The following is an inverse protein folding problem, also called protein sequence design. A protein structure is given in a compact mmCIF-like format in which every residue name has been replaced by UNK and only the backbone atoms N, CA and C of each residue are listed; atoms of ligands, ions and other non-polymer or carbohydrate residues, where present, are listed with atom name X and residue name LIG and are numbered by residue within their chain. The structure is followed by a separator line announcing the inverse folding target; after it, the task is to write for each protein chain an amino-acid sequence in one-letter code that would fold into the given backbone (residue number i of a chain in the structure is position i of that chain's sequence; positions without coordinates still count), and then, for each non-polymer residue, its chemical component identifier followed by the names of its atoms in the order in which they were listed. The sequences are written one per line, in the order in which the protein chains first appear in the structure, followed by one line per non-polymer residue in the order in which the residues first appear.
data_IF_660308141705
#
_entry.id   IF_660308141705
#
_cell.length_a   1.000
_cell.length_b   1.000
_cell.length_c   1.000
_cell.angle_alpha   90.00
_cell.angle_beta   90.00
_cell.angle_gamma   90.00
#
_symmetry.space_group_name_H-M   'P 1'
#
loop_
_entity.id
_entity.type
_entity.pdbx_description
1 polymer ?
#
# COMPACT_ATOMS: atom_id res chain seq x y z
N UNK A 1 -2.44 -14.16 34.83
CA UNK A 1 -1.52 -13.91 33.14
C UNK A 1 -1.90 -14.97 32.86
N UNK A 2 -3.10 -15.27 31.74
CA UNK A 2 -3.32 -16.58 31.30
C UNK A 2 -1.98 -16.80 30.19
N UNK A 3 -1.15 -17.38 30.47
CA UNK A 3 0.21 -18.02 29.03
C UNK A 3 -0.82 -18.12 28.04
N UNK A 4 -0.94 -17.26 27.10
CA UNK A 4 -0.99 -17.81 25.68
C UNK A 4 0.35 -18.61 24.91
N UNK A 5 -0.28 -20.20 24.57
CA UNK A 5 0.29 -20.98 24.42
C UNK A 5 1.40 -20.32 23.15
N UNK A 6 2.57 -20.44 23.48
CA UNK A 6 3.79 -19.70 23.08
C UNK A 6 3.54 -20.26 21.55
N UNK A 7 3.24 -21.16 21.13
CA UNK A 7 3.73 -21.73 19.73
C UNK A 7 2.34 -21.30 19.07
N UNK A 8 1.41 -21.15 19.44
CA UNK A 8 0.32 -20.72 18.41
C UNK A 8 0.31 -19.11 18.07
N UNK A 9 1.26 -18.31 19.08
CA UNK A 9 1.86 -16.69 19.00
C UNK A 9 2.57 -16.79 17.73
N UNK A 10 3.64 -18.05 17.91
CA UNK A 10 4.78 -18.14 16.95
C UNK A 10 4.42 -17.88 15.22
N UNK A 11 3.30 -19.04 15.23
CA UNK A 11 2.87 -19.45 13.59
C UNK A 11 1.85 -18.32 13.44
N UNK A 12 1.32 -17.29 14.00
CA UNK A 12 0.22 -16.14 13.89
C UNK A 12 1.49 -15.46 13.69
N UNK A 13 2.36 -15.21 14.22
CA UNK A 13 3.27 -13.72 13.44
C UNK A 13 4.44 -14.16 12.82
N UNK A 14 4.73 -15.84 12.58
CA UNK A 14 5.32 -16.05 11.11
C UNK A 14 4.24 -15.64 10.10
N UNK A 15 3.05 -15.85 10.30
CA UNK A 15 2.23 -15.68 8.99
C UNK A 15 2.19 -14.09 9.13
N UNK A 16 2.33 -13.11 9.95
CA UNK A 16 2.17 -12.02 9.77
C UNK A 16 3.34 -11.75 8.80
N UNK A 17 4.90 -11.90 9.27
CA UNK A 17 5.67 -11.61 8.94
C UNK A 17 6.33 -11.83 7.16
N UNK A 18 5.70 -13.50 7.02
CA UNK A 18 5.43 -13.85 5.57
C UNK A 18 4.49 -12.50 4.64
N UNK A 19 3.63 -12.63 5.26
CA UNK A 19 2.86 -11.86 4.15
C UNK A 19 2.92 -10.08 4.28
N UNK A 20 3.84 -9.99 5.14
CA UNK A 20 4.34 -8.33 5.22
C UNK A 20 5.66 -8.14 4.21
N UNK A 21 6.33 -9.18 3.90
CA UNK A 21 8.23 -9.82 3.08
C UNK A 21 6.77 -9.91 2.05
N UNK A 22 6.18 -10.98 1.38
CA UNK A 22 5.62 -10.84 -0.02
C UNK A 22 5.26 -9.14 -0.22
N UNK A 23 4.15 -8.91 0.23
CA UNK A 23 3.80 -7.62 0.42
C UNK A 23 4.89 -6.29 -0.56
N UNK A 24 6.07 -6.66 0.55
CA UNK A 24 7.26 -6.04 0.03
C UNK A 24 8.26 -6.15 -0.72
N UNK A 25 8.34 -7.50 -1.09
CA UNK A 25 8.39 -7.49 -2.96
C UNK A 25 7.81 -7.40 -3.87
N UNK A 26 6.49 -7.70 -3.95
CA UNK A 26 5.35 -7.20 -4.84
C UNK A 26 5.35 -5.94 -4.68
N UNK A 27 5.12 -4.68 -4.22
CA UNK A 27 5.68 -3.08 -3.91
C UNK A 27 6.81 -2.55 -4.83
N UNK A 28 8.32 -3.63 -4.42
CA UNK A 28 9.10 -3.36 -4.59
C UNK A 28 9.44 -3.70 -6.36
N UNK A 29 8.72 -4.94 -6.45
CA UNK A 29 9.09 -4.87 -8.31
C UNK A 29 8.27 -4.20 -8.83
N UNK A 30 6.84 -3.39 -8.12
CA UNK A 30 6.22 -3.04 -8.96
C UNK A 30 6.77 -1.42 -9.74
N UNK A 31 7.43 -0.98 -8.34
CA UNK A 31 8.86 0.46 -8.60
C UNK A 31 9.92 -0.36 -9.71
N UNK A 32 10.09 -1.71 -9.78
CA UNK A 32 11.22 -1.79 -10.75
C UNK A 32 10.74 -2.06 -12.10
N UNK A 33 9.12 -2.38 -12.22
CA UNK A 33 8.62 -2.57 -13.38
C UNK A 33 8.48 -0.65 -14.32
N UNK A 34 7.99 0.33 -13.13
CA UNK A 34 7.55 1.38 -13.41
C UNK A 34 8.81 2.25 -14.04
N UNK A 35 9.60 1.81 -13.26
CA UNK A 35 11.58 2.20 -13.75
C UNK A 35 12.09 2.00 -15.08
N UNK A 36 11.26 0.56 -15.44
CA UNK A 36 11.42 0.18 -16.38
C UNK A 36 10.87 0.88 -17.41
N UNK A 37 9.50 1.00 -17.41
CA UNK A 37 8.19 0.78 -18.58
C UNK A 37 8.69 2.92 -18.61
N UNK A 38 9.51 3.66 -17.99
CA UNK A 38 9.42 4.90 -17.66
C UNK A 38 8.72 5.55 -16.57
N UNK A 39 8.88 6.20 -15.47
CA UNK A 39 8.60 6.40 -14.31
C UNK A 39 9.26 8.35 -14.34
N UNK A 40 8.01 8.69 -13.23
CA UNK A 40 8.29 10.03 -12.70
C UNK A 40 9.62 10.17 -12.55
N UNK A 41 10.42 9.69 -12.20
CA UNK A 41 12.14 9.86 -11.71
C UNK A 41 12.95 10.46 -13.23
N UNK A 42 12.59 10.10 -14.52
CA UNK A 42 13.13 10.57 -15.41
C UNK A 42 12.54 11.87 -15.97
N UNK A 43 11.16 11.92 -15.59
CA UNK A 43 10.34 12.93 -15.83
C UNK A 43 11.17 14.40 -15.09
N UNK A 44 11.17 13.85 -14.05
CA UNK A 44 12.30 14.97 -13.09
C UNK A 44 13.05 15.68 -13.75
N UNK A 45 14.38 14.76 -13.39
CA UNK A 45 15.46 14.81 -14.00
C UNK A 45 15.47 15.88 -15.20
N UNK A 46 14.89 15.48 -16.35
CA UNK A 46 14.87 15.98 -17.64
C UNK A 46 13.95 17.86 -17.25
N UNK A 47 13.03 17.60 -17.22
CA UNK A 47 11.89 19.11 -16.93
C UNK A 47 12.48 19.64 -15.76
N UNK A 48 12.66 19.17 -14.74
CA UNK A 48 12.81 19.85 -13.32
C UNK A 48 14.53 20.10 -12.99
N UNK A 49 15.15 19.30 -13.65
CA UNK A 49 16.56 19.48 -13.08
C UNK A 49 17.46 20.03 -14.86
N UNK A 50 17.21 19.50 -15.69
CA UNK A 50 17.83 19.91 -17.09
C UNK A 50 18.33 18.88 -17.47
N UNK A 51 18.44 17.55 -17.17
CA UNK A 51 19.23 16.74 -17.19
C UNK A 51 18.63 16.14 -18.65
N UNK A 52 20.34 15.37 -18.94
CA UNK A 52 19.80 15.14 -20.70
C UNK A 52 19.24 13.67 -20.54
N UNK A 53 18.14 13.45 -21.58
CA UNK A 53 17.20 12.27 -21.48
C UNK A 53 17.88 11.08 -21.24
N UNK A 54 19.54 10.25 -22.18
CA UNK A 54 20.23 9.87 -21.61
C UNK A 54 20.69 9.12 -20.35
N UNK A 55 21.44 10.25 -19.60
CA UNK A 55 21.72 10.53 -18.29
C UNK A 55 20.49 10.42 -16.91
N UNK A 56 19.39 10.86 -17.58
CA UNK A 56 18.09 10.45 -16.82
C UNK A 56 17.69 9.15 -17.10
N UNK A 57 17.81 8.00 -18.30
CA UNK A 57 17.65 6.99 -18.42
C UNK A 57 18.34 5.94 -17.80
N UNK A 58 19.46 6.55 -17.68
CA UNK A 58 21.01 5.39 -17.31
C UNK A 58 20.52 5.39 -15.76
N UNK A 59 20.51 6.91 -14.96
CA UNK A 59 19.89 7.36 -13.76
C UNK A 59 18.46 5.89 -13.22
N UNK A 60 17.59 6.14 -13.99
CA UNK A 60 16.69 5.39 -13.78
C UNK A 60 16.68 4.02 -13.82
N UNK A 61 17.40 3.42 -14.83
CA UNK A 61 18.17 1.88 -15.04
C UNK A 61 18.80 1.59 -13.54
N UNK A 62 19.74 2.41 -13.45
CA UNK A 62 20.35 2.17 -12.28
C UNK A 62 19.67 2.09 -10.29
N UNK A 63 18.58 2.63 -10.91
CA UNK A 63 18.09 2.70 -9.43
C UNK A 63 17.27 1.30 -9.84
N UNK A 64 16.81 0.91 -10.56
CA UNK A 64 15.90 -0.54 -10.60
C UNK A 64 16.97 -1.53 -10.66
N UNK A 65 17.90 -1.58 -11.01
CA UNK A 65 18.90 -2.32 -10.95
C UNK A 65 18.95 -2.61 -9.09
N UNK A 66 19.71 -1.63 -8.70
CA UNK A 66 19.72 -1.90 -7.24
C UNK A 66 18.60 -1.81 -6.35
N UNK A 67 16.92 -1.76 -6.70
CA UNK A 67 16.20 -2.09 -6.26
C UNK A 67 15.78 -3.63 -6.60
N UNK A 68 16.39 -4.02 -7.81
CA UNK A 68 16.14 -5.55 -7.67
C UNK A 68 17.16 -6.23 -6.86
N UNK A 69 18.41 -5.87 -6.63
CA UNK A 69 19.67 -6.56 -5.60
C UNK A 69 19.07 -6.42 -4.56
N UNK A 70 18.32 -5.22 -3.83
CA UNK A 70 17.72 -4.98 -2.47
C UNK A 70 16.50 -5.94 -2.30
N UNK A 71 15.87 -6.28 -2.88
CA UNK A 71 14.45 -7.08 -3.07
C UNK A 71 15.11 -8.37 -3.10
N UNK A 72 15.79 -9.21 -4.06
CA UNK A 72 17.00 -10.40 -3.91
C UNK A 72 17.25 -10.76 -2.86
N UNK A 73 18.01 -9.90 -2.18
CA UNK A 73 18.76 -9.57 -0.90
C UNK A 73 17.13 -10.10 -0.12
N UNK A 74 16.13 -9.54 0.10
CA UNK A 74 15.69 -9.53 0.99
C UNK A 74 14.84 -11.21 1.25
N UNK A 75 15.15 -11.70 0.34
CA UNK A 75 14.42 -13.14 -0.21
C UNK A 75 15.35 -13.78 0.49
N UNK A 76 16.85 -13.36 0.57
CA UNK A 76 17.89 -14.25 0.94
C UNK A 76 17.72 -14.36 2.43
N UNK A 77 17.75 -12.95 3.06
CA UNK A 77 17.77 -13.14 4.35
C UNK A 77 17.75 -11.22 5.29
N UNK A 78 16.76 -11.24 5.70
CA UNK A 78 16.31 -9.89 6.54
C UNK A 78 17.85 -9.00 6.91
N UNK A 79 17.81 -7.86 6.13
CA UNK A 79 19.22 -7.09 6.83
C UNK A 79 18.47 -5.87 7.10
N UNK A 80 18.63 -5.33 8.09
CA UNK A 80 18.07 -4.03 8.40
C UNK A 80 18.73 -3.33 7.51
N UNK A 81 19.98 -3.18 7.14
CA UNK A 81 20.54 -1.71 6.31
C UNK A 81 19.40 -1.97 4.80
N UNK A 82 19.14 -3.04 4.27
CA UNK A 82 19.09 -3.40 3.70
C UNK A 82 17.18 -2.88 2.85
N UNK A 83 16.02 -3.26 4.62
CA UNK A 83 14.81 -2.46 4.62
C UNK A 83 14.83 -0.98 5.36
N UNK A 84 16.05 -0.64 5.57
CA UNK A 84 16.17 1.18 6.20
C UNK A 84 16.56 1.54 4.54
N UNK A 85 17.02 1.29 3.54
CA UNK A 85 17.31 1.79 1.83
C UNK A 85 15.83 1.58 1.19
N UNK A 86 15.34 0.55 1.42
CA UNK A 86 13.66 0.41 0.91
C UNK A 86 13.19 1.37 1.39
N UNK A 87 13.33 1.37 2.47
CA UNK A 87 12.49 2.68 3.61
C UNK A 87 13.27 3.89 2.52
N UNK A 88 14.34 5.02 2.45
CA UNK A 88 14.12 5.72 2.23
C UNK A 88 14.62 6.03 0.54
N UNK A 89 14.73 4.72 -0.06
CA UNK A 89 13.84 4.80 -1.44
C UNK A 89 11.96 5.57 -1.78
N UNK A 90 11.63 4.94 -0.82
CA UNK A 90 9.88 4.58 -0.99
C UNK A 90 9.69 6.51 -0.75
N UNK A 91 10.35 6.82 0.66
CA UNK A 91 10.28 8.19 0.51
C UNK A 91 11.02 9.05 -0.39
N UNK A 92 11.97 9.07 -0.61
CA UNK A 92 12.59 9.95 -2.14
C UNK A 92 11.17 9.74 -3.44
N UNK A 93 11.14 8.28 -3.79
CA UNK A 93 10.40 8.24 -5.26
C UNK A 93 9.05 9.49 -4.45
N UNK A 94 8.59 8.97 -3.15
CA UNK A 94 6.89 9.91 -3.42
C UNK A 94 7.13 11.17 -3.03
N UNK A 95 8.23 12.11 -2.56
CA UNK A 95 8.73 13.16 -2.86
C UNK A 95 9.49 13.70 -3.97
N UNK A 96 9.78 12.91 -5.01
CA UNK A 96 10.08 13.00 -6.15
C UNK A 96 8.70 13.03 -7.07
N UNK A 97 6.95 12.06 -6.65
CA UNK A 97 6.25 12.19 -7.36
C UNK A 97 5.56 13.20 -7.18
N UNK A 98 5.84 13.91 -6.07
CA UNK A 98 5.00 14.81 -5.16
C UNK A 98 5.56 16.52 -6.07
N UNK A 99 6.75 16.45 -6.23
CA UNK A 99 7.35 17.57 -6.69
C UNK A 99 6.92 17.36 -8.31
N UNK A 100 7.17 16.15 -9.29
CA UNK A 100 7.07 16.38 -10.70
C UNK A 100 5.39 16.83 -11.07
N UNK A 101 4.70 16.32 -10.06
CA UNK A 101 3.10 16.66 -10.60
C UNK A 101 2.04 17.27 -11.05
N UNK A 102 2.39 18.69 -10.51
CA UNK A 102 1.75 19.98 -10.92
C UNK A 102 0.49 20.07 -10.88
N UNK A 103 -0.49 19.27 -9.74
CA UNK A 103 -1.84 19.64 -9.40
C UNK A 103 -2.53 19.01 -8.31
N UNK A 104 -3.43 19.80 -7.86
CA UNK A 104 -4.23 19.24 -6.37
C UNK A 104 -3.99 18.09 -6.06
N UNK A 105 -4.21 17.06 -7.13
CA UNK A 105 -4.26 15.31 -6.28
C UNK A 105 -3.03 14.67 -6.21
N UNK A 106 -1.92 15.70 -6.28
CA UNK A 106 -1.15 14.70 -5.89
C UNK A 106 -0.33 14.80 -4.14
N UNK A 107 -0.98 15.72 -3.71
CA UNK A 107 -1.10 15.80 -2.29
C UNK A 107 -1.49 14.76 -1.62
N UNK A 108 -2.73 14.40 -2.07
CA UNK A 108 -3.15 12.76 -1.77
C UNK A 108 -2.30 11.81 -2.17
N UNK A 109 -1.48 11.83 -3.38
CA UNK A 109 -0.95 10.96 -3.71
C UNK A 109 0.49 10.64 -2.05
N UNK A 110 1.04 11.67 -2.03
CA UNK A 110 2.40 11.87 -1.02
C UNK A 110 1.50 11.35 0.28
N UNK A 111 0.03 11.71 0.64
CA UNK A 111 -0.34 10.74 2.11
C UNK A 111 -0.92 9.60 1.90
N UNK A 112 -0.94 9.33 0.69
CA UNK A 112 -1.26 8.22 0.27
C UNK A 112 0.14 6.94 0.16
N UNK A 113 1.28 7.73 -0.50
CA UNK A 113 2.39 6.67 -0.03
C UNK A 113 2.92 7.23 1.64
N UNK A 114 2.25 8.20 2.27
CA UNK A 114 3.05 7.90 3.19
C UNK A 114 2.55 6.82 4.31
N UNK A 115 1.50 6.50 3.85
CA UNK A 115 1.15 5.20 4.43
C UNK A 115 1.45 3.53 4.04
N UNK A 116 2.60 3.97 3.43
CA UNK A 116 3.16 2.15 2.68
C UNK A 116 4.33 2.36 3.11
N UNK A 117 4.88 3.57 3.12
CA UNK A 117 6.40 3.97 4.12
C UNK A 117 6.91 3.29 4.68
N UNK A 118 5.33 3.05 5.78
CA UNK A 118 5.75 2.27 7.05
C UNK A 118 5.74 0.68 7.31
N UNK A 119 5.84 -0.06 5.56
CA UNK A 119 5.94 -1.19 5.10
C UNK A 119 6.99 -2.09 5.69
N UNK A 120 8.53 -1.25 5.03
CA UNK A 120 10.11 -1.28 5.20
C UNK A 120 9.48 -1.77 7.24
N UNK A 121 9.34 -0.64 7.86
CA UNK A 121 9.31 -0.53 9.16
C UNK A 121 8.61 -1.77 10.43
N UNK A 122 7.53 -1.91 9.88
CA UNK A 122 6.71 -3.06 9.97
C UNK A 122 7.22 -4.58 9.85
N UNK A 123 7.39 -4.70 8.76
CA UNK A 123 8.27 -5.88 8.18
C UNK A 123 10.06 -6.06 9.34
N UNK A 124 10.27 -5.05 9.06
CA UNK A 124 11.83 -5.06 9.87
C UNK A 124 11.33 -5.09 11.38
N UNK A 125 10.07 -4.94 12.12
CA UNK A 125 9.48 -5.18 13.46
C UNK A 125 8.99 -6.23 14.27
N UNK A 126 8.15 -6.89 13.00
CA UNK A 126 7.56 -8.10 13.12
C UNK A 126 8.81 -9.38 12.96
N UNK A 127 9.86 -8.99 12.29
CA UNK A 127 10.91 -9.68 11.95
C UNK A 127 12.29 -9.84 13.36
N UNK A 128 12.41 -8.83 13.66
CA UNK A 128 12.92 -8.63 15.25
C UNK A 128 11.84 -9.26 16.44
N UNK A 129 11.38 -9.18 16.34
CA UNK A 129 9.85 -9.72 17.20
C UNK A 129 10.15 -11.17 17.06
N UNK A 130 10.11 -12.18 16.24
CA UNK A 130 10.21 -13.56 15.79
C UNK A 130 11.48 -13.88 16.47
N UNK A 131 13.05 -12.94 16.21
CA UNK A 131 14.09 -13.41 16.92
C UNK A 131 14.27 -13.35 18.54
N UNK A 132 13.26 -12.48 19.15
CA UNK A 132 12.93 -12.78 20.56
C UNK A 132 12.08 -13.07 21.32
N UNK A 133 11.09 -14.26 20.99
CA UNK A 133 9.99 -14.95 21.15
C UNK A 133 9.58 -14.56 22.57
N UNK A 134 10.50 -14.78 23.46
CA UNK A 134 10.32 -14.79 25.28
C UNK A 134 9.47 -13.50 25.25
N UNK A 135 9.71 -12.57 24.26
CA UNK A 135 8.42 -11.12 24.82
C UNK A 135 6.92 -11.50 24.55
N UNK A 136 6.91 -12.29 23.95
CA UNK A 136 5.35 -12.84 23.13
C UNK A 136 4.13 -11.53 22.81
N UNK A 137 5.19 -10.13 22.64
CA UNK A 137 4.57 -8.82 22.71
C UNK A 137 4.43 -8.74 21.17
N UNK A 138 3.51 -8.24 21.01
CA UNK A 138 3.56 -7.21 19.60
C UNK A 138 3.18 -5.50 20.58
N UNK A 139 4.61 -5.31 19.62
CA UNK A 139 4.31 -3.55 20.15
C UNK A 139 3.50 -3.11 19.68
N UNK A 140 2.36 -1.95 20.87
CA UNK A 140 1.27 -1.34 21.07
C UNK A 140 1.34 -0.38 19.48
N UNK A 141 2.48 0.20 19.74
CA UNK A 141 2.80 1.01 18.16
C UNK A 141 2.91 0.08 17.04
N UNK A 142 3.31 -0.63 16.74
CA UNK A 142 3.31 -1.38 15.75
C UNK A 142 1.85 -1.66 15.48
N UNK A 143 0.43 -2.09 16.25
CA UNK A 143 -0.70 -1.79 16.06
C UNK A 143 -1.10 -0.58 15.14
N UNK A 144 -0.71 0.06 16.38
CA UNK A 144 -1.17 1.94 15.98
C UNK A 144 -0.93 2.03 14.46
N UNK A 145 0.27 1.98 14.50
CA UNK A 145 0.97 2.27 12.88
C UNK A 145 0.44 1.79 11.73
N UNK A 146 0.03 -0.02 11.70
CA UNK A 146 -0.86 -0.44 10.40
C UNK A 146 -1.83 0.22 11.03
N UNK A 147 -2.86 0.80 11.62
CA UNK A 147 -4.51 1.25 11.80
C UNK A 147 -4.19 2.85 11.26
N UNK A 148 -2.92 3.56 11.20
CA UNK A 148 -2.74 4.28 10.84
C UNK A 148 -2.39 4.77 9.46
N UNK A 149 -1.41 4.04 9.18
CA UNK A 149 -1.35 3.41 7.42
C UNK A 149 -2.52 3.13 6.85
N UNK A 150 -3.87 2.71 7.07
CA UNK A 150 -5.30 2.24 6.68
C UNK A 150 -6.40 3.38 7.00
N UNK A 151 -6.03 4.00 7.95
CA UNK A 151 -6.62 5.18 8.05
C UNK A 151 -6.22 6.01 6.71
N UNK A 152 -4.77 6.55 6.40
CA UNK A 152 -4.39 7.33 5.84
C UNK A 152 -4.81 6.84 4.45
N UNK A 153 -4.44 5.25 4.02
CA UNK A 153 -4.72 4.65 2.79
C UNK A 153 -6.42 5.16 2.17
N UNK A 154 -7.56 4.84 3.08
CA UNK A 154 -9.23 4.71 3.08
C UNK A 154 -9.40 6.47 2.79
N UNK A 155 -9.14 7.04 3.93
CA UNK A 155 -9.64 8.32 3.80
C UNK A 155 -8.74 9.45 2.84
N UNK A 156 -7.29 9.09 2.43
CA UNK A 156 -7.33 9.73 1.03
C UNK A 156 -8.01 9.38 0.12
N UNK A 157 -8.01 8.23 -0.12
CA UNK A 157 -9.18 7.92 -1.63
C UNK A 157 -10.53 8.30 -1.34
N UNK A 158 -11.09 8.49 0.07
CA UNK A 158 -12.37 8.28 -0.24
C UNK A 158 -12.24 9.83 -0.35
N UNK A 159 -11.76 10.71 0.35
CA UNK A 159 -11.55 12.56 -0.23
C UNK A 159 -11.49 12.65 -1.92
N UNK A 160 -10.97 11.71 -2.41
CA UNK A 160 -10.58 11.29 -3.82
C UNK A 160 -11.96 11.29 -4.39
N UNK A 161 -12.71 10.67 -3.73
CA UNK A 161 -14.01 10.06 -4.46
C UNK A 161 -15.32 11.31 -4.10
N UNK A 162 -15.02 12.27 -3.06
CA UNK A 162 -15.56 12.78 -2.37
C UNK A 162 -15.69 14.05 -3.18
N UNK A 163 -14.63 14.53 -3.77
CA UNK A 163 -14.04 15.61 -4.62
C UNK A 163 -14.18 14.84 -6.47
N UNK A 164 -14.84 14.13 -6.64
CA UNK A 164 -15.03 13.73 -7.76
C UNK A 164 -13.96 13.46 -9.00
N UNK A 165 -12.65 13.30 -8.34
CA UNK A 165 -11.40 12.89 -9.12
C UNK A 165 -11.35 12.48 -10.65
N UNK A 166 -10.98 13.36 -11.81
CA UNK A 166 -11.53 13.12 -12.80
C UNK A 166 -10.96 11.50 -13.33
N UNK A 167 -9.65 10.76 -13.00
CA UNK A 167 -9.51 9.80 -12.99
C UNK A 167 -9.62 8.53 -12.17
N UNK A 168 -10.75 9.05 -11.51
CA UNK A 168 -11.51 8.29 -10.72
C UNK A 168 -12.81 8.49 -11.02
N UNK A 169 -13.68 9.10 -12.11
CA UNK A 169 -14.23 9.20 -12.86
C UNK A 169 -14.53 8.30 -14.28
N UNK A 170 -13.35 8.68 -14.91
CA UNK A 170 -12.83 7.73 -15.84
C UNK A 170 -12.65 6.40 -15.68
N UNK A 171 -12.01 6.13 -14.42
CA UNK A 171 -12.09 4.14 -13.86
C UNK A 171 -13.56 3.64 -13.78
N UNK A 172 -14.69 4.64 -12.79
CA UNK A 172 -15.83 3.62 -13.06
C UNK A 172 -15.99 4.04 -14.27
N UNK A 173 -16.22 4.72 -15.03
CA UNK A 173 -16.52 4.59 -16.37
C UNK A 173 -16.20 3.82 -16.87
N UNK A 174 -14.82 3.22 -17.60
CA UNK A 174 -14.27 2.15 -17.93
C UNK A 174 -14.44 0.75 -17.65
N UNK A 175 -14.36 0.92 -16.16
CA UNK A 175 -14.94 -0.56 -15.38
C UNK A 175 -16.07 -0.79 -16.04
N UNK A 176 -16.81 -0.47 -15.72
CA UNK A 176 -18.41 -0.59 -15.95
C UNK A 176 -18.87 -0.45 -17.34
N UNK A 177 -18.54 -0.24 -18.59
CA UNK A 177 -18.20 0.01 -19.76
C UNK A 177 -17.41 -1.66 -20.29
N UNK A 178 -16.35 -2.14 -19.67
CA UNK A 178 -15.92 -3.17 -19.71
C UNK A 178 -16.80 -4.31 -19.44
N UNK A 179 -17.29 -4.03 -18.25
CA UNK A 179 -18.23 -5.26 -17.78
C UNK A 179 -19.79 -5.19 -18.47
N UNK A 180 -20.55 -4.38 -18.37
CA UNK A 180 -21.54 -4.66 -19.67
C UNK A 180 -21.93 -4.02 -20.56
N UNK A 181 -20.77 -3.42 -21.87
CA UNK A 181 -20.78 -3.37 -23.25
C UNK A 181 -21.17 -1.91 -23.21
N UNK A 182 -21.72 -1.12 -22.03
CA UNK A 182 -21.98 -0.10 -22.48
C UNK A 182 -21.37 1.42 -21.98
N UNK A 183 -21.21 2.68 -22.08
CA UNK A 183 -20.56 3.70 -21.08
C UNK A 183 -21.98 3.88 -20.67
N UNK A 184 -21.47 4.68 -18.88
CA UNK A 184 -22.33 5.03 -17.98
C UNK A 184 -22.28 6.85 -18.65
N UNK A 185 -23.46 7.43 -17.80
CA UNK A 185 -23.34 8.76 -17.82
C UNK A 185 -22.33 9.33 -16.54
N UNK A 186 -21.32 10.16 -17.34
CA UNK A 186 -20.32 11.20 -16.00
C UNK A 186 -21.02 11.27 -14.34
N UNK A 187 -22.48 12.38 -15.07
CA UNK A 187 -23.44 12.35 -13.44
C UNK A 187 -23.48 11.24 -12.52
N UNK A 188 -23.73 10.02 -13.46
CA UNK A 188 -24.26 8.55 -12.32
C UNK A 188 -22.87 8.30 -11.86
N UNK A 189 -22.14 8.01 -12.38
CA UNK A 189 -20.35 7.90 -11.75
C UNK A 189 -20.32 8.63 -10.67
N UNK A 190 -20.19 9.97 -10.85
CA UNK A 190 -19.77 11.23 -9.83
C UNK A 190 -20.83 10.55 -8.90
N UNK A 191 -22.42 10.80 -8.75
CA UNK A 191 -23.21 9.78 -7.71
C UNK A 191 -22.25 9.00 -6.77
N UNK A 192 -21.98 7.85 -7.81
CA UNK A 192 -21.40 6.74 -7.14
C UNK A 192 -20.21 6.64 -6.47
N UNK A 193 -19.41 7.51 -6.81
CA UNK A 193 -18.25 7.94 -6.17
C UNK A 193 -18.68 8.89 -4.95
N UNK A 194 -19.16 9.46 -4.94
CA UNK A 194 -19.97 10.64 -3.51
C UNK A 194 -19.48 9.56 -2.30
N UNK A 195 -20.84 8.30 -3.02
CA UNK A 195 -21.15 7.54 -2.07
C UNK A 195 -19.81 6.96 -1.31
N UNK A 196 -19.44 5.95 -2.56
CA UNK A 196 -17.54 5.72 -2.32
C UNK A 196 -16.94 6.56 -1.03
N UNK A 197 -16.58 7.43 -1.50
CA UNK A 197 -16.15 8.35 -0.72
C UNK A 197 -16.44 8.61 0.52
N UNK A 198 -18.05 9.01 1.03
CA UNK A 198 -18.33 8.44 1.99
C UNK A 198 -18.37 7.30 2.85
N UNK A 199 -18.31 6.58 2.38
CA UNK A 199 -18.23 4.75 2.70
C UNK A 199 -16.85 4.80 3.71
N UNK A 200 -15.83 4.74 2.33
CA UNK A 200 -14.15 5.01 2.51
C UNK A 200 -13.78 6.02 3.66
N UNK A 201 -14.31 7.33 4.00
CA UNK A 201 -14.06 7.99 4.93
C UNK A 201 -14.32 7.42 6.76
N UNK A 202 -16.02 6.99 6.56
CA UNK A 202 -16.38 6.35 7.38
C UNK A 202 -15.89 4.99 7.85
N UNK A 203 -15.05 4.32 7.15
CA UNK A 203 -14.55 2.83 7.17
C UNK A 203 -13.19 3.82 7.80
N UNK A 204 -12.49 4.27 7.61
CA UNK A 204 -10.76 5.06 8.00
C UNK A 204 -11.30 5.32 9.12
N UNK A 205 -11.95 6.45 9.78
CA UNK A 205 -12.60 6.93 10.94
C UNK A 205 -12.52 5.76 11.86
N UNK A 206 -13.13 4.63 11.21
CA UNK A 206 -13.82 3.28 12.11
C UNK A 206 -12.21 2.74 12.98
N UNK A 207 -11.57 2.86 11.73
CA UNK A 207 -10.38 1.68 11.58
C UNK A 207 -9.29 2.05 12.92
N UNK A 208 -9.19 3.78 13.19
CA UNK A 208 -8.48 4.72 13.70
C UNK A 208 -9.27 4.86 15.51
N UNK A 209 -10.84 4.55 15.47
CA UNK A 209 -11.57 4.75 16.79
C UNK A 209 -11.22 3.10 17.30
N UNK A 210 -11.67 2.18 16.32
CA UNK A 210 -11.41 0.81 16.98
C UNK A 210 -11.70 -0.30 15.74
N UNK A 211 -10.67 -0.93 15.29
CA UNK A 211 -10.49 -1.88 14.29
C UNK A 211 -11.75 -3.02 14.34
N UNK A 212 -12.76 -2.54 13.97
CA UNK A 212 -13.47 -3.74 14.51
C UNK A 212 -13.14 -4.73 13.26
N UNK A 213 -13.28 -6.58 13.39
CA UNK A 213 -13.13 -7.19 12.64
C UNK A 213 -13.93 -7.53 11.24
N UNK A 214 -15.29 -6.70 11.35
CA UNK A 214 -15.90 -6.91 10.16
C UNK A 214 -15.05 -5.27 9.68
N UNK A 215 -15.01 -4.42 9.69
CA UNK A 215 -14.52 -3.33 9.13
C UNK A 215 -13.01 -3.88 8.61
N UNK A 216 -12.61 -4.81 9.52
CA UNK A 216 -10.84 -4.65 8.86
C UNK A 216 -11.14 -5.84 7.63
N UNK A 217 -11.95 -6.85 7.46
CA UNK A 217 -12.63 -7.82 6.32
C UNK A 217 -12.68 -6.72 5.33
N UNK A 218 -13.87 -6.18 5.77
CA UNK A 218 -14.34 -4.89 4.69
C UNK A 218 -13.29 -4.42 3.66
N UNK A 219 -12.21 -3.70 4.67
CA UNK A 219 -11.07 -3.35 4.06
C UNK A 219 -10.01 -4.07 2.92
N UNK A 220 -9.60 -5.15 3.28
CA UNK A 220 -9.40 -6.97 2.51
C UNK A 220 -9.78 -6.77 1.38
N UNK A 221 -11.52 -6.81 1.62
CA UNK A 221 -12.11 -7.32 0.64
C UNK A 221 -11.94 -6.20 -0.69
N UNK A 222 -12.55 -4.90 -0.33
CA UNK A 222 -12.93 -3.76 -1.02
C UNK A 222 -11.03 -3.28 -1.20
N UNK A 223 -10.08 -2.88 -0.77
CA UNK A 223 -8.95 -3.37 -1.29
C UNK A 223 -8.48 -4.21 -2.14
N UNK A 224 -9.02 -5.27 -2.06
CA UNK A 224 -8.44 -6.42 -3.29
C UNK A 224 -9.19 -5.99 -3.94
N UNK A 225 -10.60 -5.48 -4.26
CA UNK A 225 -11.69 -5.17 -5.41
C UNK A 225 -11.13 -4.36 -5.98
N UNK A 226 -10.53 -3.52 -5.66
CA UNK A 226 -10.67 -2.05 -6.44
C UNK A 226 -8.91 -2.14 -7.03
N UNK A 227 -8.06 -2.56 -6.23
CA UNK A 227 -6.91 -2.76 -7.00
C UNK A 227 -7.21 -3.82 -8.30
N UNK A 228 -7.78 -4.90 -7.99
CA UNK A 228 -8.05 -5.57 -9.37
C UNK A 228 -8.70 -5.01 -10.36
N UNK A 229 -9.73 -4.59 -9.90
CA UNK A 229 -10.59 -3.51 -11.26
C UNK A 229 -9.70 -2.93 -12.25
N UNK A 230 -7.95 -2.18 -11.44
CA UNK A 230 -6.81 -1.88 -12.21
C UNK A 230 -6.53 -2.47 -13.29
N UNK A 231 -6.92 -3.87 -13.35
CA UNK A 231 -6.69 -4.83 -14.27
C UNK A 231 -7.73 -4.78 -15.46
N UNK A 232 -9.11 -4.36 -14.82
CA UNK A 232 -10.22 -5.22 -15.62
C UNK A 232 -10.38 -3.37 -16.67
N UNK A 233 -10.09 -2.38 -15.49
CA UNK A 233 -10.14 -1.13 -16.47
C UNK A 233 -9.47 -1.03 -17.72
N UNK A 234 -8.27 -1.22 -17.30
CA UNK A 234 -7.07 -1.24 -18.65
C UNK A 234 -6.30 -1.80 -19.52
N UNK A 235 -6.43 -3.13 -18.91
CA UNK A 235 -6.48 -4.79 -19.38
C UNK A 235 -5.39 -5.39 -18.79
N UNK A 236 -4.91 -6.29 -19.06
CA UNK A 236 -3.70 -7.50 -18.15
C UNK A 236 -2.37 -6.76 -17.93
N UNK A 237 -1.75 -5.93 -19.20
CA UNK A 237 -0.76 -4.74 -19.13
C UNK A 237 -0.89 -3.81 -18.06
N UNK A 238 -2.10 -3.64 -17.49
CA UNK A 238 -2.19 -2.66 -16.16
C UNK A 238 -1.92 -2.94 -14.80
N UNK A 239 -0.95 -4.83 -14.99
CA UNK A 239 -0.90 -4.75 -13.66
C UNK A 239 -0.02 -4.64 -12.67
N UNK A 240 1.26 -3.18 -13.52
CA UNK A 240 1.64 -2.60 -12.71
C UNK A 240 1.36 -1.78 -11.10
N UNK A 241 -0.20 -1.43 -11.73
CA UNK A 241 -1.19 -0.63 -11.25
C UNK A 241 -2.33 -1.12 -10.16
N UNK A 242 -2.01 -2.18 -10.54
CA UNK A 242 -2.27 -3.50 -9.62
C UNK A 242 -1.20 -3.64 -8.34
N UNK A 243 -0.15 -3.99 -8.70
CA UNK A 243 1.01 -4.24 -7.91
C UNK A 243 1.04 -3.29 -6.81
N UNK A 244 1.53 -2.29 -7.29
CA UNK A 244 1.35 -0.44 -6.34
C UNK A 244 0.66 -0.71 -5.78
N UNK A 245 -1.00 -1.15 -5.45
CA UNK A 245 -1.57 -0.92 -4.92
C UNK A 245 -2.06 -2.52 -4.02
N UNK A 246 -0.95 -3.42 -4.41
CA UNK A 246 -1.02 -5.07 -3.10
C UNK A 246 -0.90 -4.21 -1.72
N UNK A 247 -0.07 -3.42 -1.17
CA UNK A 247 -0.68 -2.49 0.47
C UNK A 247 -1.95 -2.35 0.83
N UNK A 248 -2.92 -2.45 -0.05
CA UNK A 248 -4.43 -1.49 0.14
C UNK A 248 -5.05 -2.92 0.89
N UNK A 249 -4.78 -4.30 0.31
CA UNK A 249 -5.33 -5.40 0.87
C UNK A 249 -4.85 -6.06 2.09
N UNK A 250 -3.31 -6.33 2.15
CA UNK A 250 -2.19 -6.85 2.38
C UNK A 250 -2.41 -6.01 4.01
N UNK A 251 -2.12 -4.77 4.08
CA UNK A 251 -2.02 -4.25 5.63
C UNK A 251 -3.19 -4.48 6.26
N UNK A 252 -4.23 -4.69 5.49
CA UNK A 252 -5.80 -4.68 6.46
C UNK A 252 -5.64 -6.11 6.76
N UNK A 253 -5.27 -7.21 6.17
CA UNK A 253 -4.89 -8.91 6.45
C UNK A 253 -4.25 -8.49 7.48
N UNK A 254 -2.78 -8.22 7.72
CA UNK A 254 -1.53 -7.70 8.64
C UNK A 254 -2.59 -7.08 10.01
N UNK A 255 -3.40 -6.06 9.87
CA UNK A 255 -4.06 -5.70 11.08
C UNK A 255 -5.18 -6.42 11.49
N UNK A 256 -5.50 -7.50 11.19
CA UNK A 256 -6.75 -8.35 11.16
C UNK A 256 -6.09 -9.46 12.03
N UNK A 257 -4.83 -9.64 11.43
CA UNK A 257 -3.95 -11.02 11.79
C UNK A 257 -3.87 -10.57 13.54
N UNK A 258 -3.03 -9.00 13.35
CA UNK A 258 -2.51 -8.64 14.77
C UNK A 258 -3.23 -8.28 15.65
N UNK A 259 -5.02 -7.74 15.20
CA UNK A 259 -6.05 -7.67 15.77
C UNK A 259 -6.16 -9.15 16.58
N UNK A 260 -6.42 -10.57 15.80
CA UNK A 260 -6.22 -11.61 16.41
C UNK A 260 -5.51 -12.01 17.42
N UNK A 261 -4.23 -11.88 17.15
CA UNK A 261 -3.14 -11.86 18.37
C UNK A 261 -2.94 -11.13 19.64
N UNK A 262 -3.61 -10.17 19.43
CA UNK A 262 -4.25 -9.07 20.67
C UNK A 262 -5.30 -9.32 21.87
N UNK A 263 -6.00 -10.20 20.81
CA UNK A 263 -7.70 -10.37 21.43
C UNK A 263 -7.70 -11.97 22.25
N UNK A 264 -6.44 -12.29 23.04
CA UNK A 264 -6.74 -13.45 23.38
C UNK A 264 -7.29 -12.90 25.33
N UNK A 265 -7.89 -13.89 26.15
CA UNK A 265 -8.26 -13.69 27.52
C UNK A 265 -8.84 -12.69 28.03
N UNK A 266 -10.09 -11.76 27.62
CA UNK A 266 -10.67 -11.36 28.45
C UNK A 266 -12.36 -11.70 28.14
N UNK A 267 -12.78 -12.25 27.24
CA UNK A 267 -13.77 -13.09 26.87
C UNK A 267 -14.27 -14.64 27.46
N UNK A 268 -14.02 -14.53 28.56
CA UNK A 268 -14.94 -15.19 29.43
C UNK A 268 -16.32 -14.57 29.62
#
# INVERSE_FOLDING_TARGET
MKQYPIKKYLYSLTGVYQILRITLVLYILAFILKLYNGSDVSSMLVVTRGWSETDAYWTEKSIAIFLILLAVWLFIKPVILNTFLLMVFLIINAIIVYENAGRHFYELSFLSAMAKWVLPLLYLSVYLNLKKPDSGFVPKWLFFLTRFSLFLIFFVHGLGCLWTHPGYIDYIIGTLATFSGSFMKQSIAENILIFIGVVDVIIAILVLIRPWRNVLIWMVVWGLLTSFLRIVDAGIFNYTEFLIRVPHFTLPLVCLLLYKIKKPAFTK
#
